data_IF_051482978394
#
_entry.id   IF_051482978394
#
_cell.length_a   1.000
_cell.length_b   1.000
_cell.length_c   1.000
_cell.angle_alpha   90.00
_cell.angle_beta   90.00
_cell.angle_gamma   90.00
#
_symmetry.space_group_name_H-M   'P 1'
#
loop_
_entity.id
_entity.type
_entity.pdbx_description
1 polymer ?
#
# COMPACT_ATOMS: atom_id res chain seq x y z
N UNK A 1 -21.26 -0.09 26.41
CA UNK A 1 -22.75 -1.07 26.68
C UNK A 1 -23.30 -0.86 24.97
N UNK A 2 -22.59 -1.73 24.37
CA UNK A 2 -23.06 -3.07 23.90
C UNK A 2 -24.14 -3.24 22.62
N UNK A 3 -23.57 -3.29 21.51
CA UNK A 3 -24.25 -3.71 20.61
C UNK A 3 -24.07 -4.85 19.95
N UNK A 4 -25.12 -5.66 20.43
CA UNK A 4 -24.95 -7.27 20.48
C UNK A 4 -25.43 -7.75 19.02
N UNK A 5 -24.53 -9.42 18.90
CA UNK A 5 -24.40 -10.36 17.58
C UNK A 5 -26.31 -10.89 18.00
N UNK A 6 -26.12 -10.68 16.37
CA UNK A 6 -27.10 -11.40 15.79
C UNK A 6 -26.34 -12.94 14.77
N UNK A 7 -26.63 -14.10 15.78
CA UNK A 7 -26.16 -14.91 15.23
C UNK A 7 -27.63 -15.69 14.78
N UNK A 8 -27.16 -15.71 13.18
CA UNK A 8 -28.68 -17.00 12.97
C UNK A 8 -28.03 -18.35 13.45
N UNK A 9 -29.22 -18.56 14.39
CA UNK A 9 -29.69 -20.22 14.73
C UNK A 9 -30.95 -20.59 13.71
N UNK A 10 -30.42 -21.66 12.96
CA UNK A 10 -30.94 -22.26 11.91
C UNK A 10 -31.51 -23.39 13.40
N UNK A 11 -33.28 -23.28 13.71
CA UNK A 11 -33.32 -24.96 14.27
C UNK A 11 -33.79 -25.52 13.05
N UNK A 12 -33.62 -27.01 12.97
CA UNK A 12 -34.10 -27.88 12.34
C UNK A 12 -35.00 -28.82 13.23
N UNK A 13 -36.95 -28.60 12.96
CA UNK A 13 -37.75 -29.46 14.02
C UNK A 13 -37.41 -30.74 13.31
N UNK A 14 -36.99 -32.20 14.20
CA UNK A 14 -37.27 -33.57 13.66
C UNK A 14 -38.44 -33.62 14.12
N UNK A 15 -39.38 -34.90 13.07
CA UNK A 15 -40.56 -34.77 13.02
C UNK A 15 -40.89 -36.39 13.56
N UNK A 16 -42.22 -35.99 14.81
CA UNK A 16 -42.48 -37.06 15.76
C UNK A 16 -43.78 -37.79 14.50
N UNK A 17 -43.10 -39.51 14.49
CA UNK A 17 -44.29 -40.17 13.69
C UNK A 17 -44.49 -40.84 15.29
N UNK A 18 -46.26 -40.86 15.12
CA UNK A 18 -46.24 -41.68 16.37
C UNK A 18 -47.12 -43.06 15.72
N UNK A 19 -46.19 -43.78 15.79
CA UNK A 19 -46.69 -45.48 15.54
C UNK A 19 -47.77 -45.92 15.77
N UNK A 20 -47.84 -46.75 14.80
CA UNK A 20 -49.32 -47.96 14.79
C UNK A 20 -48.10 -49.61 14.53
N UNK A 21 -48.53 -49.91 15.48
CA UNK A 21 -48.46 -51.72 15.24
C UNK A 21 -49.59 -52.45 14.27
N UNK A 22 -48.81 -53.40 13.46
CA UNK A 22 -49.37 -54.10 12.84
C UNK A 22 -48.49 -55.56 12.83
N UNK A 23 -49.49 -56.90 12.66
CA UNK A 23 -49.20 -57.85 13.28
C UNK A 23 -48.05 -58.53 12.48
N UNK A 24 -47.32 -59.52 12.50
CA UNK A 24 -46.42 -60.66 12.19
C UNK A 24 -46.65 -60.80 10.63
N UNK A 25 -45.65 -61.63 9.85
CA UNK A 25 -44.88 -62.41 9.22
C UNK A 25 -43.71 -62.33 8.25
N UNK A 26 -42.83 -63.25 8.23
CA UNK A 26 -41.95 -63.99 7.25
C UNK A 26 -41.25 -63.05 6.23
N UNK A 27 -39.83 -63.50 6.80
CA UNK A 27 -38.83 -64.16 5.39
C UNK A 27 -37.68 -62.57 5.04
N UNK A 28 -36.69 -62.98 4.83
CA UNK A 28 -36.12 -62.68 3.90
C UNK A 28 -35.14 -61.46 3.93
N UNK A 29 -34.21 -61.63 4.82
CA UNK A 29 -32.65 -60.94 4.91
C UNK A 29 -32.06 -60.76 3.07
N UNK A 30 -32.56 -59.31 2.58
CA UNK A 30 -31.45 -59.07 1.19
C UNK A 30 -30.83 -57.94 1.73
N UNK A 31 -29.49 -57.96 1.95
CA UNK A 31 -28.85 -56.36 2.42
C UNK A 31 -28.13 -56.08 0.94
N UNK A 32 -28.63 -55.37 -0.03
CA UNK A 32 -29.08 -54.54 -0.51
C UNK A 32 -27.85 -53.09 -0.77
N UNK A 33 -26.77 -53.62 -1.26
CA UNK A 33 -25.80 -52.49 -0.92
C UNK A 33 -25.88 -51.28 -1.47
N UNK A 34 -26.27 -50.00 -0.70
CA UNK A 34 -26.06 -48.95 -1.57
C UNK A 34 -25.17 -48.39 -1.85
N UNK A 35 -24.49 -48.61 -2.98
CA UNK A 35 -23.41 -48.27 -3.25
C UNK A 35 -23.64 -46.86 -4.44
N UNK A 36 -24.36 -46.04 -3.89
CA UNK A 36 -24.37 -44.71 -4.68
C UNK A 36 -24.13 -43.26 -3.68
N UNK A 37 -24.96 -43.72 -2.40
CA UNK A 37 -24.40 -42.45 -1.34
C UNK A 37 -23.01 -42.20 -1.10
N UNK A 38 -22.06 -42.77 -1.59
CA UNK A 38 -20.73 -42.57 -1.24
C UNK A 38 -20.17 -41.79 -2.46
N UNK A 39 -20.50 -41.60 -3.72
CA UNK A 39 -20.23 -40.73 -4.50
C UNK A 39 -20.76 -39.36 -4.63
N UNK A 40 -21.82 -39.09 -4.06
CA UNK A 40 -22.70 -37.54 -4.42
C UNK A 40 -21.51 -36.88 -2.86
N UNK A 41 -21.73 -37.59 -1.87
CA UNK A 41 -20.95 -36.66 -0.80
C UNK A 41 -19.29 -35.98 -1.01
N UNK A 42 -18.82 -37.13 -1.57
CA UNK A 42 -17.52 -36.92 -1.85
C UNK A 42 -17.13 -35.64 -2.71
N UNK A 43 -18.29 -35.19 -3.69
CA UNK A 43 -18.21 -34.32 -4.46
C UNK A 43 -18.58 -33.27 -4.01
N UNK A 44 -19.52 -33.33 -3.34
CA UNK A 44 -20.34 -31.89 -2.47
C UNK A 44 -18.61 -30.97 -1.45
N UNK A 45 -18.42 -31.76 -0.78
CA UNK A 45 -16.88 -31.60 -0.18
C UNK A 45 -15.89 -31.02 -0.82
N UNK A 46 -15.54 -31.89 -2.22
CA UNK A 46 -14.32 -31.40 -2.98
C UNK A 46 -14.94 -30.11 -3.45
N UNK A 47 -16.19 -29.70 -4.43
CA UNK A 47 -16.35 -28.53 -4.01
C UNK A 47 -16.61 -27.15 -3.31
N UNK A 48 -16.75 -27.96 -2.18
CA UNK A 48 -16.68 -26.72 -0.97
C UNK A 48 -15.06 -26.42 -0.65
N UNK A 49 -14.59 -27.48 -0.64
CA UNK A 49 -12.95 -27.60 -0.67
C UNK A 49 -12.08 -26.13 -1.70
N UNK A 50 -12.97 -26.75 -3.22
CA UNK A 50 -12.30 -26.00 -4.21
C UNK A 50 -12.49 -24.09 -4.14
N UNK A 51 -14.00 -24.21 -3.58
CA UNK A 51 -14.73 -22.03 -3.10
C UNK A 51 -13.47 -22.17 -2.27
N UNK A 52 -12.79 -22.69 -1.13
CA UNK A 52 -12.27 -21.94 -0.21
C UNK A 52 -10.39 -21.94 -0.36
N UNK A 53 -10.49 -22.70 -1.68
CA UNK A 53 -8.80 -22.92 -2.06
C UNK A 53 -9.17 -20.92 -2.96
N UNK A 54 -10.28 -20.98 -3.88
CA UNK A 54 -9.99 -20.22 -4.69
C UNK A 54 -10.40 -18.82 -4.22
N UNK A 55 -11.19 -18.24 -2.88
CA UNK A 55 -10.74 -17.22 -2.70
C UNK A 55 -9.11 -16.86 -1.55
N UNK A 56 -8.82 -17.94 -1.96
CA UNK A 56 -7.16 -17.76 -0.77
C UNK A 56 -6.05 -17.30 -2.14
N UNK A 57 -6.06 -17.30 -3.29
CA UNK A 57 -4.95 -17.19 -4.42
C UNK A 57 -5.35 -15.64 -5.16
N UNK A 58 -5.91 -14.43 -4.51
CA UNK A 58 -5.68 -13.70 -4.72
C UNK A 58 -4.71 -12.49 -3.64
N UNK A 59 -3.15 -13.18 -4.02
CA UNK A 59 -2.67 -12.15 -3.58
C UNK A 59 -2.78 -10.80 -3.34
N UNK A 60 -3.15 -10.21 -2.10
CA UNK A 60 -3.41 -9.11 -1.71
C UNK A 60 -2.41 -7.76 -2.54
N UNK A 61 -3.06 -7.12 -3.61
CA UNK A 61 -2.23 -6.07 -4.12
C UNK A 61 -1.97 -4.93 -3.41
N UNK A 62 -3.04 -5.16 -1.70
CA UNK A 62 -2.96 -4.39 -0.72
C UNK A 62 -1.40 -4.31 -0.09
N UNK A 63 -1.21 -5.18 -0.14
CA UNK A 63 0.04 -5.93 0.67
C UNK A 63 1.50 -5.36 -0.07
N UNK A 64 1.57 -5.27 -1.17
CA UNK A 64 2.79 -4.51 -1.82
C UNK A 64 2.52 -2.90 -1.79
N UNK A 65 1.36 -2.12 -2.09
CA UNK A 65 1.43 -1.06 -2.53
C UNK A 65 1.49 -0.08 -0.80
N UNK A 66 0.95 -0.93 0.46
CA UNK A 66 1.17 -0.77 1.95
C UNK A 66 2.57 -0.43 2.05
N UNK A 67 3.46 -1.65 1.47
CA UNK A 67 4.98 -1.13 1.72
C UNK A 67 5.68 -0.48 1.09
N UNK A 68 5.74 -0.35 -0.25
CA UNK A 68 5.65 0.69 -0.48
C UNK A 68 5.12 2.47 -0.14
N UNK A 69 4.12 2.62 0.29
CA UNK A 69 3.57 3.80 0.48
C UNK A 69 4.82 3.86 2.14
N UNK A 70 4.86 2.77 2.48
CA UNK A 70 5.83 2.34 4.17
C UNK A 70 7.30 3.08 3.85
N UNK A 71 7.50 3.05 3.05
CA UNK A 71 9.05 3.17 2.30
C UNK A 71 9.04 4.55 1.94
N UNK A 72 8.12 4.85 1.03
CA UNK A 72 8.24 6.42 0.39
C UNK A 72 8.20 7.48 2.01
N UNK A 73 7.29 7.12 2.99
CA UNK A 73 7.05 7.81 4.70
C UNK A 73 8.61 7.50 5.17
N UNK A 74 9.28 6.52 4.98
CA UNK A 74 10.35 6.45 5.63
C UNK A 74 11.30 7.08 5.09
N UNK A 75 11.39 6.58 4.08
CA UNK A 75 12.91 7.64 3.33
C UNK A 75 12.05 9.22 3.54
N UNK A 76 10.98 10.10 2.86
CA UNK A 76 10.82 11.10 3.48
C UNK A 76 11.12 11.79 4.77
N UNK A 77 10.67 11.12 6.17
CA UNK A 77 11.46 10.86 6.94
C UNK A 77 13.06 11.42 7.49
N UNK A 78 13.53 10.16 6.70
CA UNK A 78 15.04 9.83 7.01
C UNK A 78 16.00 11.11 6.55
N UNK A 79 15.26 11.52 5.43
CA UNK A 79 16.24 12.56 4.41
C UNK A 79 15.42 14.00 5.08
N UNK A 80 13.90 14.23 5.73
CA UNK A 80 13.88 15.36 6.69
C UNK A 80 14.63 15.61 7.97
N UNK A 81 15.22 14.52 8.30
CA UNK A 81 15.87 14.88 9.78
C UNK A 81 16.98 14.69 9.42
N UNK A 82 17.64 14.26 8.01
CA UNK A 82 18.67 14.85 7.54
C UNK A 82 19.18 16.11 7.04
N UNK A 83 18.60 16.70 6.29
CA UNK A 83 18.06 18.19 5.65
C UNK A 83 18.21 18.93 7.47
N UNK A 84 17.08 18.60 7.98
CA UNK A 84 17.50 19.61 9.58
C UNK A 84 18.91 19.46 10.04
N UNK A 85 19.49 18.79 10.26
CA UNK A 85 20.81 18.31 10.87
C UNK A 85 21.72 19.34 10.08
N UNK A 86 21.89 19.06 8.41
CA UNK A 86 22.86 20.48 7.79
C UNK A 86 22.29 21.76 8.05
N UNK A 87 20.54 22.02 8.19
CA UNK A 87 20.34 23.47 8.69
C UNK A 87 20.58 23.77 9.68
N UNK A 88 20.73 22.84 11.18
CA UNK A 88 21.15 23.32 12.29
C UNK A 88 22.72 23.82 12.40
N UNK A 89 23.42 23.34 11.42
CA UNK A 89 24.89 23.04 11.60
C UNK A 89 25.29 24.05 10.77
N UNK A 90 24.35 25.25 9.77
CA UNK A 90 24.87 25.89 8.91
C UNK A 90 24.48 27.28 9.23
N UNK A 91 25.25 27.88 9.87
CA UNK A 91 25.38 29.67 9.91
C UNK A 91 24.53 30.49 9.19
N UNK A 92 23.99 30.15 8.23
CA UNK A 92 23.52 30.90 6.90
C UNK A 92 22.33 31.41 6.66
N UNK A 93 21.69 32.15 6.00
CA UNK A 93 20.07 32.83 5.63
C UNK A 93 19.51 32.19 6.05
N UNK A 94 18.84 32.25 7.49
CA UNK A 94 17.10 31.88 6.91
C UNK A 94 16.42 32.11 5.78
N UNK A 95 15.65 31.24 5.06
CA UNK A 95 15.17 30.83 4.02
C UNK A 95 13.61 31.09 4.79
N UNK A 96 12.51 32.12 4.09
CA UNK A 96 11.37 31.57 4.49
C UNK A 96 10.50 30.58 3.75
N UNK A 97 9.81 29.38 4.11
CA UNK A 97 9.37 28.38 3.86
C UNK A 97 7.88 28.88 2.49
N UNK A 98 8.70 28.16 1.18
CA UNK A 98 7.81 28.11 0.14
C UNK A 98 6.39 28.01 0.34
N UNK A 99 6.09 28.02 -0.60
CA UNK A 99 4.43 28.42 -0.82
C UNK A 99 4.38 26.75 -1.24
N UNK A 100 4.61 25.98 -1.28
CA UNK A 100 4.49 24.62 -2.39
C UNK A 100 3.70 24.02 -1.88
N UNK A 101 2.40 23.50 -2.83
CA UNK A 101 1.12 23.07 -2.63
C UNK A 101 1.19 22.20 -3.33
N UNK A 102 0.62 20.67 -1.92
CA UNK A 102 0.36 19.17 -2.40
C UNK A 102 -0.73 19.21 -3.20
N UNK A 103 -0.56 19.12 -4.37
CA UNK A 103 -1.52 19.09 -5.63
C UNK A 103 -1.28 17.68 -6.60
N UNK A 104 -1.22 16.76 -5.99
CA UNK A 104 -0.85 14.94 -5.95
C UNK A 104 -0.04 15.07 -6.72
N UNK A 105 0.48 13.39 -6.88
CA UNK A 105 1.81 12.75 -7.02
C UNK A 105 2.71 13.32 -8.52
N UNK A 106 2.16 14.17 -9.40
CA UNK A 106 2.52 15.01 -10.09
C UNK A 106 3.30 15.78 -9.56
N UNK A 107 2.56 16.76 -9.37
CA UNK A 107 3.28 18.22 -7.89
C UNK A 107 4.16 17.67 -7.47
N UNK A 108 3.87 16.70 -6.66
CA UNK A 108 4.85 16.02 -5.89
C UNK A 108 6.45 15.88 -5.93
N UNK A 109 6.31 14.65 -7.36
CA UNK A 109 7.63 14.44 -7.93
C UNK A 109 8.15 15.76 -8.51
N UNK A 110 7.63 16.59 -9.25
CA UNK A 110 8.09 18.21 -10.12
C UNK A 110 9.02 19.10 -8.87
N UNK A 111 8.61 19.01 -7.50
CA UNK A 111 8.95 19.56 -6.42
C UNK A 111 10.05 19.09 -5.74
N UNK A 112 10.17 17.64 -5.57
CA UNK A 112 10.95 16.94 -5.20
C UNK A 112 12.59 16.90 -6.08
N UNK A 113 12.10 16.88 -7.49
CA UNK A 113 13.07 17.04 -8.73
C UNK A 113 13.55 18.33 -8.79
N UNK A 114 12.86 19.04 -9.02
CA UNK A 114 13.24 20.55 -9.40
C UNK A 114 14.60 20.82 -8.06
N UNK A 115 13.89 20.32 -6.33
CA UNK A 115 14.92 20.56 -5.71
C UNK A 115 16.44 19.88 -5.38
N UNK A 116 16.43 18.64 -5.76
CA UNK A 116 17.59 18.02 -6.15
C UNK A 116 18.20 17.81 -7.02
N UNK A 117 18.38 19.39 -8.08
CA UNK A 117 18.67 18.89 -8.86
C UNK A 117 19.43 20.35 -9.23
N UNK A 118 18.76 21.59 -7.79
CA UNK A 118 19.41 22.61 -7.50
C UNK A 118 20.67 22.27 -6.53
N UNK A 119 20.44 21.27 -5.78
CA UNK A 119 21.53 20.91 -4.88
C UNK A 119 22.82 20.87 -5.95
N UNK A 120 23.96 21.47 -5.55
CA UNK A 120 25.36 22.02 -6.18
C UNK A 120 25.97 20.41 -5.49
N UNK A 121 26.67 19.65 -6.63
CA UNK A 121 27.61 18.04 -6.39
C UNK A 121 28.91 19.10 -5.04
N UNK A 122 29.45 20.15 -5.15
CA UNK A 122 30.29 20.77 -4.09
C UNK A 122 29.57 21.23 -2.86
N UNK A 123 28.21 20.86 -2.93
CA UNK A 123 27.42 21.08 -1.11
C UNK A 123 27.78 19.82 -0.52
N UNK A 124 27.90 20.08 1.21
CA UNK A 124 28.25 19.08 1.99
C UNK A 124 26.95 17.87 2.43
N UNK A 125 27.69 16.98 2.14
CA UNK A 125 26.45 16.38 2.23
C UNK A 125 25.25 15.66 0.57
N UNK A 126 25.71 16.72 -0.55
CA UNK A 126 25.34 16.35 -1.60
C UNK A 126 24.79 15.00 -1.89
N UNK A 127 26.01 13.56 -2.20
CA UNK A 127 26.24 12.49 -2.96
C UNK A 127 25.07 12.03 -1.71
N UNK A 128 24.85 11.96 -0.67
CA UNK A 128 23.65 11.45 0.17
C UNK A 128 22.48 12.21 -0.16
N UNK A 129 22.19 13.07 0.01
CA UNK A 129 20.93 14.24 -0.17
C UNK A 129 20.43 13.46 -1.54
N UNK A 130 20.97 13.58 -3.02
CA UNK A 130 20.70 13.30 -3.83
C UNK A 130 20.09 11.70 -4.25
N UNK A 131 21.21 10.82 -3.57
CA UNK A 131 21.00 9.56 -3.55
C UNK A 131 19.68 9.53 -2.90
N UNK A 132 19.33 9.62 -1.51
CA UNK A 132 18.12 9.71 -1.19
C UNK A 132 16.73 10.25 -2.08
N UNK A 133 16.76 11.35 -2.18
CA UNK A 133 16.33 11.94 -3.21
C UNK A 133 15.79 11.19 -4.39
N UNK A 134 16.69 10.63 -4.89
CA UNK A 134 17.05 9.31 -6.01
C UNK A 134 15.75 8.30 -5.80
N UNK A 135 15.90 7.72 -4.43
CA UNK A 135 15.76 6.97 -4.11
C UNK A 135 13.68 6.88 -3.62
N UNK A 136 13.40 8.17 -3.00
CA UNK A 136 12.45 8.95 -2.72
C UNK A 136 11.62 8.66 -4.25
N UNK A 137 11.71 9.19 -5.22
CA UNK A 137 11.64 9.48 -6.63
C UNK A 137 11.06 8.16 -7.04
N UNK A 138 12.52 6.77 -7.31
CA UNK A 138 11.82 5.54 -7.62
C UNK A 138 10.46 5.08 -6.74
N UNK A 139 10.44 5.31 -5.53
CA UNK A 139 9.59 4.33 -5.02
C UNK A 139 8.31 5.09 -5.12
N UNK A 140 7.79 6.85 -4.94
CA UNK A 140 6.91 7.76 -6.11
C UNK A 140 6.36 6.75 -7.43
N UNK A 141 7.69 7.25 -7.86
CA UNK A 141 7.18 6.48 -9.33
C UNK A 141 6.47 4.93 -9.34
N UNK A 142 7.61 4.46 -8.81
CA UNK A 142 6.71 2.96 -8.57
C UNK A 142 5.33 2.88 -8.18
N UNK A 143 5.18 3.33 -7.13
CA UNK A 143 3.99 3.63 -6.31
C UNK A 143 2.45 4.00 -7.05
N UNK A 144 3.13 5.30 -7.96
CA UNK A 144 2.40 5.48 -9.75
C UNK A 144 1.95 4.76 -10.67
N UNK A 145 2.62 4.25 -10.58
CA UNK A 145 2.61 2.71 -11.86
C UNK A 145 1.61 1.96 -11.08
N UNK A 146 1.18 1.18 -9.91
CA UNK A 146 0.49 0.54 -9.26
C UNK A 146 -0.55 1.00 -9.07
N UNK A 147 -0.78 1.99 -8.51
CA UNK A 147 -2.01 3.19 -8.16
C UNK A 147 -2.84 3.62 -8.87
N UNK A 148 -2.03 4.37 -9.51
CA UNK A 148 -2.72 5.42 -11.12
C UNK A 148 -2.46 4.60 -12.18
N UNK A 149 -2.06 3.31 -12.42
CA UNK A 149 -1.65 2.46 -13.44
C UNK A 149 -1.21 3.37 -14.76
N UNK A 150 -0.71 4.55 -14.53
CA UNK A 150 0.53 5.62 -15.56
C UNK A 150 1.45 5.32 -14.63
N UNK A 151 2.91 5.53 -15.41
CA UNK A 151 4.44 6.03 -15.35
C UNK A 151 4.63 7.17 -14.73
N UNK A 152 4.37 7.96 -13.62
CA UNK A 152 4.72 9.69 -14.09
C UNK A 152 5.85 9.86 -14.46
N UNK A 153 5.79 10.28 -15.72
CA UNK A 153 6.95 11.13 -17.05
C UNK A 153 7.71 11.84 -15.98
N UNK A 154 8.87 11.12 -15.69
CA UNK A 154 10.32 11.55 -15.11
C UNK A 154 10.33 12.00 -16.42
N UNK A 155 10.43 13.66 -16.59
CA UNK A 155 10.98 14.29 -17.73
C UNK A 155 12.12 14.91 -17.39
N UNK A 156 13.46 13.88 -17.45
CA UNK A 156 14.93 13.77 -17.24
C UNK A 156 14.93 14.83 -18.26
N UNK A 157 14.77 16.36 -17.91
CA UNK A 157 15.31 17.53 -18.88
C UNK A 157 17.16 17.46 -18.60
N UNK A 158 17.85 16.55 -19.76
CA UNK A 158 19.15 17.03 -19.72
C UNK A 158 19.72 18.66 -19.45
N UNK A 159 19.30 18.63 -17.94
CA UNK A 159 19.70 20.30 -17.85
C UNK A 159 21.41 19.73 -17.38
N UNK A 160 21.46 21.47 -18.52
CA UNK A 160 23.03 21.39 -19.06
C UNK A 160 23.30 22.10 -17.78
N UNK A 161 24.83 21.64 -16.98
CA UNK A 161 25.01 21.44 -15.74
C UNK A 161 25.04 23.27 -15.48
N UNK A 162 24.19 23.32 -15.05
CA UNK A 162 24.23 25.20 -14.39
C UNK A 162 24.84 24.67 -13.15
N UNK A 163 26.35 25.24 -12.55
CA UNK A 163 26.46 25.02 -11.72
C UNK A 163 25.82 26.04 -10.49
N UNK A 164 25.00 25.20 -9.86
CA UNK A 164 24.75 26.05 -8.53
C UNK A 164 25.10 26.57 -7.70
N UNK A 165 25.27 27.66 -7.35
CA UNK A 165 25.83 28.17 -5.92
C UNK A 165 25.93 27.54 -4.59
N UNK A 166 26.19 27.63 -3.34
CA UNK A 166 26.29 26.95 -2.41
C UNK A 166 24.89 27.62 -2.00
N UNK A 167 24.56 28.75 -1.84
CA UNK A 167 23.58 29.89 -1.42
C UNK A 167 22.00 28.95 -1.97
N UNK A 168 22.44 28.69 -3.67
CA UNK A 168 21.34 28.13 -4.07
C UNK A 168 21.03 26.63 -3.47
N UNK A 169 21.92 26.28 -3.44
CA UNK A 169 21.79 24.84 -2.96
C UNK A 169 21.18 24.59 -1.66
N UNK A 170 21.90 25.76 -0.48
CA UNK A 170 20.69 26.15 0.54
C UNK A 170 19.50 26.36 0.99
N UNK A 171 19.00 27.17 -0.17
CA UNK A 171 17.72 27.44 -0.12
C UNK A 171 16.93 26.05 -1.13
N UNK A 172 17.46 25.64 -1.66
CA UNK A 172 16.90 24.36 -2.67
C UNK A 172 16.70 22.63 -1.28
N UNK A 173 17.83 22.71 -0.17
CA UNK A 173 17.73 22.25 0.63
C UNK A 173 16.55 22.31 1.93
N UNK A 174 16.56 23.69 1.83
CA UNK A 174 15.12 24.73 2.96
C UNK A 174 14.25 24.16 2.43
N UNK A 175 13.93 24.44 1.06
CA UNK A 175 12.36 24.04 0.39
C UNK A 175 12.22 22.43 0.54
N UNK A 176 12.58 21.91 0.37
CA UNK A 176 12.90 20.24 0.23
C UNK A 176 12.45 19.73 1.60
N UNK A 177 13.53 20.42 2.52
CA UNK A 177 13.42 20.20 3.73
C UNK A 177 11.53 20.36 4.62
N UNK A 178 10.82 21.41 3.69
CA UNK A 178 9.56 22.12 4.03
C UNK A 178 8.37 20.91 3.89
N UNK A 179 9.03 20.86 2.52
CA UNK A 179 8.00 20.40 1.15
C UNK A 179 7.92 18.88 1.68
N UNK A 180 9.18 18.15 2.38
CA UNK A 180 9.07 16.49 2.94
C UNK A 180 7.97 16.80 4.51
N UNK A 181 8.15 17.88 4.95
CA UNK A 181 7.11 17.62 6.21
C UNK A 181 5.93 18.13 5.92
N UNK A 182 5.56 18.93 5.15
CA UNK A 182 4.19 18.98 4.31
C UNK A 182 3.84 17.81 3.58
N UNK A 183 4.71 17.05 3.09
CA UNK A 183 4.20 15.51 3.05
C UNK A 183 3.92 14.36 3.56
N UNK A 184 4.82 14.56 4.77
CA UNK A 184 4.45 13.30 5.80
C UNK A 184 3.50 14.01 6.64
N UNK A 185 2.42 14.87 6.88
CA UNK A 185 1.51 15.72 7.03
C UNK A 185 0.22 15.06 6.30
N UNK A 186 0.12 15.33 4.64
CA UNK A 186 -0.70 14.74 4.04
C UNK A 186 -0.34 14.07 3.08
N UNK A 187 -0.16 12.79 3.30
CA UNK A 187 0.55 11.47 2.91
C UNK A 187 -0.68 10.76 1.81
N UNK A 188 -2.16 11.47 2.24
CA UNK A 188 -2.95 11.26 1.67
C UNK A 188 -2.96 12.29 0.23
N UNK A 189 -1.93 12.87 -0.13
CA UNK A 189 -1.72 13.39 -1.47
C UNK A 189 -1.15 12.57 -2.51
N UNK A 190 -0.30 11.09 -1.82
CA UNK A 190 0.20 9.96 -3.09
C UNK A 190 -0.94 9.14 -3.47
N UNK A 191 -1.86 9.50 -3.22
CA UNK A 191 -3.39 8.94 -3.20
C UNK A 191 -3.89 9.51 -4.75
N UNK A 192 -3.86 10.37 -5.24
CA UNK A 192 -4.06 11.23 -6.01
C UNK A 192 -3.66 11.60 -7.24
N UNK A 193 -3.82 11.51 -8.34
CA UNK A 193 -3.52 11.21 -9.69
C UNK A 193 -4.32 12.03 -9.90
#
# INVERSE_FOLDING_TARGET
MEGEWLGCQTEVTPDNWTQTEEVLHGHNLYYKRNQTATMDCALVLFAFLFQCVTVATAAPVNAELREIRSNIIYITKELSLRLEQILQTSTGPKFSPPSDELNGLPSIMAVIEECGSQISDDFDGAKKIKADVSALMDNISEWSEKHCGEPLSTQAENQTSRRFSITESMQAVTRLRNFLLLLLSNSDQLEIC
#
